data_IF_715391869128
#
_entry.id   IF_715391869128
#
_cell.length_a   1.000
_cell.length_b   1.000
_cell.length_c   1.000
_cell.angle_alpha   90.00
_cell.angle_beta   90.00
_cell.angle_gamma   90.00
#
_symmetry.space_group_name_H-M   'P 1'
#
loop_
_entity.id
_entity.type
_entity.pdbx_description
1 polymer ?
#
# COMPACT_ATOMS: atom_id res chain seq x y z
N UNK A 1 -12.56 27.74 -1.97
CA UNK A 1 -10.98 27.60 -2.65
C UNK A 1 -11.16 28.58 -3.96
N UNK A 2 -11.23 29.42 -3.75
CA UNK A 2 -10.88 30.24 -4.82
C UNK A 2 -10.79 30.34 -6.48
N UNK A 3 -9.77 29.36 -6.84
CA UNK A 3 -9.48 28.73 -7.57
C UNK A 3 -9.88 27.93 -8.83
N UNK A 4 -11.42 27.40 -8.35
CA UNK A 4 -12.17 26.49 -9.17
C UNK A 4 -13.54 27.50 -9.95
N UNK A 5 -13.47 28.90 -9.38
CA UNK A 5 -14.74 29.46 -9.43
C UNK A 5 -14.65 29.64 -11.07
N UNK A 6 -15.94 29.42 -11.62
CA UNK A 6 -16.28 29.91 -13.21
C UNK A 6 -15.70 28.44 -13.49
N UNK A 7 -14.94 27.49 -13.44
CA UNK A 7 -14.63 26.54 -14.02
C UNK A 7 -15.22 25.06 -14.06
N UNK A 8 -16.48 25.17 -12.77
CA UNK A 8 -17.17 24.10 -12.75
C UNK A 8 -18.02 23.48 -13.47
N UNK A 9 -18.62 24.56 -15.06
CA UNK A 9 -19.33 23.88 -16.09
C UNK A 9 -18.28 23.15 -16.48
N UNK A 10 -17.27 22.93 -17.07
CA UNK A 10 -16.62 22.04 -17.62
C UNK A 10 -16.32 20.56 -17.23
N UNK A 11 -16.17 20.44 -15.94
CA UNK A 11 -16.23 19.20 -15.19
C UNK A 11 -17.88 18.72 -14.71
N UNK A 12 -18.47 19.04 -15.59
CA UNK A 12 -20.14 18.74 -15.12
C UNK A 12 -20.23 19.09 -13.16
N UNK A 13 -19.38 19.82 -13.11
CA UNK A 13 -20.59 19.98 -11.32
C UNK A 13 -21.31 21.37 -11.52
N UNK A 14 -22.64 20.83 -10.94
CA UNK A 14 -23.36 21.65 -10.93
C UNK A 14 -23.28 22.63 -9.24
N UNK A 15 -22.08 22.34 -8.27
CA UNK A 15 -21.72 23.07 -7.05
C UNK A 15 -20.30 22.77 -6.96
N UNK A 16 -19.85 23.54 -6.10
CA UNK A 16 -18.54 22.85 -6.09
C UNK A 16 -18.82 22.42 -4.44
N UNK A 17 -18.18 20.88 -4.81
CA UNK A 17 -18.65 19.96 -2.89
C UNK A 17 -17.67 20.93 -2.08
N UNK A 18 -18.55 20.88 -0.47
CA UNK A 18 -17.84 21.60 0.21
C UNK A 18 -16.85 20.46 0.64
N UNK A 19 -15.59 21.19 1.01
CA UNK A 19 -14.03 20.95 1.43
C UNK A 19 -14.59 19.17 2.14
N UNK A 20 -15.54 19.15 3.06
CA UNK A 20 -15.10 18.44 4.38
C UNK A 20 -16.62 16.84 3.45
N UNK A 21 -17.05 17.17 2.33
CA UNK A 21 -18.63 16.25 2.33
C UNK A 21 -17.54 15.08 2.02
N UNK A 22 -16.86 14.92 0.80
CA UNK A 22 -16.10 13.60 0.36
C UNK A 22 -15.56 12.88 1.47
N UNK A 23 -14.57 13.90 2.41
CA UNK A 23 -14.04 13.27 3.49
C UNK A 23 -14.45 13.15 4.47
N UNK A 24 -15.69 13.84 4.99
CA UNK A 24 -16.56 12.99 6.19
C UNK A 24 -17.22 11.75 5.51
N UNK A 25 -17.76 11.86 4.46
CA UNK A 25 -18.45 10.25 3.87
C UNK A 25 -17.34 9.42 3.58
N UNK A 26 -15.87 9.58 3.31
CA UNK A 26 -15.09 8.54 3.55
C UNK A 26 -14.37 8.09 4.93
N UNK A 27 -14.58 8.73 6.08
CA UNK A 27 -14.54 8.45 7.11
C UNK A 27 -15.38 7.40 7.93
N UNK A 28 -17.02 7.52 7.41
CA UNK A 28 -17.92 6.34 7.36
C UNK A 28 -17.97 4.99 6.47
N UNK A 29 -16.95 4.98 5.44
CA UNK A 29 -16.49 3.90 4.41
C UNK A 29 -15.56 2.82 5.20
N UNK A 30 -15.97 1.76 5.01
CA UNK A 30 -14.95 0.90 5.55
C UNK A 30 -13.63 0.83 4.62
N UNK A 31 -12.52 0.32 5.08
CA UNK A 31 -11.78 0.18 4.27
C UNK A 31 -11.96 -0.67 3.16
N UNK A 32 -12.54 -1.66 3.01
CA UNK A 32 -13.04 -2.47 1.72
C UNK A 32 -13.52 -1.79 1.43
N UNK A 33 -14.40 -1.03 0.93
CA UNK A 33 -14.58 -0.17 -0.07
C UNK A 33 -13.65 0.58 -0.86
N UNK A 34 -12.49 1.08 -0.18
CA UNK A 34 -11.69 1.12 -1.07
C UNK A 34 -10.17 0.32 -1.90
N UNK A 35 -10.24 -1.40 -0.87
CA UNK A 35 -9.58 -1.86 -1.27
C UNK A 35 -10.20 -2.55 -2.90
N UNK A 36 -12.12 -2.73 -2.72
CA UNK A 36 -12.49 -3.06 -4.04
C UNK A 36 -11.98 -1.91 -5.09
N UNK A 37 -12.75 -0.55 -4.65
CA UNK A 37 -12.31 0.51 -5.82
C UNK A 37 -11.34 0.38 -6.23
N UNK A 38 -9.71 -0.12 -5.42
CA UNK A 38 -8.04 0.10 -6.07
C UNK A 38 -8.18 -1.44 -7.16
N UNK A 39 -8.92 -2.34 -6.19
CA UNK A 39 -8.60 -3.66 -7.24
C UNK A 39 -9.18 -3.42 -8.68
N UNK A 40 -10.67 -2.83 -8.65
CA UNK A 40 -10.77 -2.88 -9.83
C UNK A 40 -10.74 -2.20 -10.90
N UNK A 41 -9.47 -0.77 -10.39
CA UNK A 41 -8.86 -0.08 -11.23
C UNK A 41 -7.55 -0.79 -11.63
N UNK A 42 -6.74 -1.29 -11.10
CA UNK A 42 -6.06 -2.11 -11.45
C UNK A 42 -6.09 -3.34 -12.28
N UNK A 43 -7.44 -4.15 -11.86
CA UNK A 43 -7.91 -4.99 -12.76
C UNK A 43 -7.74 -4.24 -14.54
N UNK A 44 -8.41 -3.47 -14.11
CA UNK A 44 -9.21 -2.74 -15.79
C UNK A 44 -7.81 -1.76 -16.40
N UNK A 45 -6.90 -1.56 -15.50
CA UNK A 45 -5.76 -0.20 -16.05
C UNK A 45 -4.52 -0.84 -16.04
N UNK A 46 -4.17 -2.12 -15.03
CA UNK A 46 -2.99 -2.81 -15.07
C UNK A 46 -1.87 -2.83 -16.35
N UNK A 47 -3.01 -3.35 -17.67
CA UNK A 47 -2.32 -3.58 -18.72
C UNK A 47 -1.14 -2.00 -19.05
N UNK A 48 -1.42 -0.78 -18.63
CA UNK A 48 -1.45 0.48 -18.86
C UNK A 48 -0.07 0.52 -17.79
N UNK A 49 0.24 -0.41 -16.46
CA UNK A 49 0.82 0.59 -15.70
C UNK A 49 2.56 -0.15 -16.29
N UNK A 50 2.70 -1.19 -16.87
CA UNK A 50 3.60 -1.28 -17.13
C UNK A 50 3.98 -1.49 -18.92
N UNK A 51 5.20 -0.69 -19.20
CA UNK A 51 5.94 -0.82 -20.89
C UNK A 51 6.44 -1.60 -20.73
N UNK A 52 7.07 -2.75 -19.51
CA UNK A 52 8.15 -3.68 -20.36
C UNK A 52 7.63 -5.34 -19.36
N UNK A 53 7.31 -6.46 -20.03
CA UNK A 53 6.65 -7.33 -19.04
C UNK A 53 7.40 -8.29 -18.96
N UNK A 54 8.16 -8.80 -18.39
CA UNK A 54 9.83 -9.85 -17.99
C UNK A 54 8.87 -11.26 -18.20
N UNK A 55 7.26 -11.21 -17.61
CA UNK A 55 6.89 -12.56 -17.78
C UNK A 55 7.05 -12.78 -19.24
N UNK A 56 7.12 -12.40 -20.05
CA UNK A 56 6.75 -12.62 -21.18
C UNK A 56 8.38 -12.81 -22.20
N UNK A 57 9.13 -12.21 -21.50
CA UNK A 57 10.71 -12.55 -21.59
C UNK A 57 10.82 -14.03 -20.92
N UNK A 58 10.59 -14.06 -19.93
CA UNK A 58 11.12 -15.29 -19.04
C UNK A 58 9.99 -16.51 -18.93
N UNK A 59 8.90 -16.66 -19.20
CA UNK A 59 8.02 -16.75 -19.24
C UNK A 59 7.65 -17.81 -17.70
N UNK A 60 7.94 -16.74 -16.88
CA UNK A 60 7.74 -16.69 -15.45
C UNK A 60 7.34 -15.27 -15.04
N UNK A 61 6.50 -15.74 -13.40
CA UNK A 61 6.24 -14.30 -12.76
C UNK A 61 7.46 -14.32 -11.93
N UNK A 62 7.86 -13.11 -12.02
CA UNK A 62 8.81 -12.30 -10.85
C UNK A 62 8.09 -11.48 -9.75
N UNK A 63 8.51 -12.12 -8.28
CA UNK A 63 7.91 -11.61 -7.33
C UNK A 63 9.61 -11.17 -6.64
N UNK A 64 8.86 -9.61 -6.31
CA UNK A 64 10.43 -9.09 -5.11
C UNK A 64 9.10 -9.06 -3.76
N UNK A 65 10.10 -9.31 -2.86
CA UNK A 65 9.81 -9.65 -1.21
C UNK A 65 11.05 -9.01 -0.93
N UNK A 66 10.12 -7.81 -0.46
CA UNK A 66 11.28 -6.74 0.75
C UNK A 66 10.53 -6.37 2.10
N UNK A 67 11.21 -6.05 3.31
CA UNK A 67 10.65 -5.64 4.61
C UNK A 67 10.77 -4.24 5.11
N UNK A 68 10.40 -3.54 5.29
CA UNK A 68 10.78 -1.56 5.95
C UNK A 68 10.37 -1.68 7.20
N UNK A 69 10.96 -1.33 8.16
CA UNK A 69 10.95 -0.79 9.21
C UNK A 69 10.43 0.54 9.82
N UNK A 70 9.33 0.96 10.27
CA UNK A 70 9.16 1.92 10.79
C UNK A 70 8.98 2.37 11.90
N UNK A 71 9.51 3.43 12.50
CA UNK A 71 9.33 3.57 14.05
C UNK A 71 8.17 4.34 14.07
N UNK A 72 7.92 4.13 15.17
CA UNK A 72 6.34 4.77 15.74
C UNK A 72 7.00 5.97 16.91
N UNK A 73 5.63 6.80 16.96
CA UNK A 73 5.66 7.76 18.16
C UNK A 73 5.80 7.25 19.18
N UNK A 74 4.98 5.69 19.65
CA UNK A 74 4.32 5.64 21.08
C UNK A 74 4.57 4.23 20.90
N UNK A 75 5.11 3.22 22.08
CA UNK A 75 5.44 2.09 22.13
C UNK A 75 4.02 1.06 22.13
N UNK A 76 3.27 1.33 21.15
CA UNK A 76 2.29 0.14 20.51
C UNK A 76 2.74 -1.10 20.10
N UNK A 77 3.70 -1.29 19.35
CA UNK A 77 4.19 -2.01 18.38
C UNK A 77 5.67 -2.62 19.00
N UNK A 78 5.96 -3.56 19.36
CA UNK A 78 7.35 -4.26 19.72
C UNK A 78 8.72 -3.53 18.28
N UNK A 79 9.28 -2.40 19.19
CA UNK A 79 10.60 -2.02 18.21
C UNK A 79 12.18 -2.77 18.65
N UNK A 80 12.33 -2.96 17.65
CA UNK A 80 14.04 -3.80 17.26
C UNK A 80 15.32 -2.87 17.60
N UNK A 81 16.48 -3.08 18.02
CA UNK A 81 17.25 -2.55 18.34
C UNK A 81 17.97 -2.00 20.11
N UNK A 82 18.51 -1.29 20.38
CA UNK A 82 19.14 -0.79 21.32
C UNK A 82 18.08 -0.04 22.16
N UNK A 83 17.92 -0.12 23.84
CA UNK A 83 17.01 0.69 24.13
C UNK A 83 17.51 2.14 24.59
N UNK A 84 16.88 3.23 24.26
CA UNK A 84 17.53 4.86 23.94
C UNK A 84 17.69 4.88 25.30
N UNK A 85 19.26 5.63 25.71
CA UNK A 85 20.03 5.90 26.71
C UNK A 85 19.05 6.99 28.12
N UNK A 86 18.01 8.02 26.99
CA UNK A 86 17.10 8.51 28.13
C UNK A 86 15.39 7.55 28.40
N UNK A 87 15.50 6.16 28.18
CA UNK A 87 14.74 5.84 29.07
C UNK A 87 13.35 5.75 28.06
N UNK A 88 13.23 6.61 26.94
CA UNK A 88 12.08 7.24 26.31
C UNK A 88 12.33 5.89 24.75
N UNK A 89 11.09 4.87 24.90
CA UNK A 89 11.13 3.75 23.97
C UNK A 89 9.72 4.12 22.70
N UNK A 90 10.13 3.98 21.46
CA UNK A 90 9.86 4.27 20.58
C UNK A 90 9.21 2.72 20.12
N UNK A 91 7.77 2.77 19.40
CA UNK A 91 7.37 1.39 19.06
C UNK A 91 7.71 1.17 17.59
N UNK A 92 7.75 0.48 17.15
CA UNK A 92 7.68 0.01 15.58
C UNK A 92 7.14 -1.09 14.75
N UNK A 93 6.44 -0.67 13.25
CA UNK A 93 6.15 -1.27 12.65
C UNK A 93 6.81 -1.93 11.76
N UNK A 94 6.98 -3.35 11.32
CA UNK A 94 7.47 -3.63 10.13
C UNK A 94 6.72 -4.22 9.37
N UNK A 95 6.48 -3.69 7.91
CA UNK A 95 5.73 -3.40 6.78
C UNK A 95 6.68 -4.77 6.02
N UNK A 96 6.06 -6.00 5.27
CA UNK A 96 6.21 -7.07 4.98
C UNK A 96 5.79 -6.39 3.64
N UNK A 97 6.40 -6.70 2.32
CA UNK A 97 6.02 -5.86 0.91
C UNK A 97 6.66 -7.58 -0.15
N UNK A 98 5.26 -8.07 -0.92
CA UNK A 98 5.83 -8.58 -2.21
C UNK A 98 5.15 -7.72 -3.65
N UNK A 99 5.78 -7.51 -4.26
CA UNK A 99 5.74 -6.97 -5.19
C UNK A 99 5.72 -7.48 -6.47
N UNK A 100 4.70 -7.20 -7.88
CA UNK A 100 4.93 -8.66 -9.27
C UNK A 100 6.19 -6.78 -9.90
N UNK A 101 7.01 -7.66 -10.42
CA UNK A 101 8.14 -6.84 -11.21
C UNK A 101 7.48 -6.47 -12.34
N UNK A 102 6.58 -6.76 -12.73
CA UNK A 102 6.07 -6.84 -14.43
C UNK A 102 4.90 -5.23 -13.74
N UNK A 103 4.24 -5.13 -13.01
CA UNK A 103 3.29 -4.43 -11.65
C UNK A 103 4.02 -3.45 -10.77
N UNK A 104 4.52 -2.60 -10.84
CA UNK A 104 4.82 -1.34 -9.52
C UNK A 104 3.71 -1.07 -8.69
N UNK A 105 2.80 -2.46 -8.16
CA UNK A 105 2.06 -2.22 -7.37
C UNK A 105 2.32 -3.08 -6.26
N UNK A 106 2.07 -2.91 -5.01
CA UNK A 106 2.12 -4.49 -3.84
C UNK A 106 1.22 -5.43 -4.42
N UNK A 107 1.57 -6.61 -4.15
CA UNK A 107 0.76 -7.76 -4.49
C UNK A 107 0.25 -8.08 -2.94
N UNK A 108 1.00 -7.82 -1.62
CA UNK A 108 0.96 -8.48 -0.17
C UNK A 108 1.45 -6.98 0.31
N UNK A 109 0.53 -6.63 1.51
CA UNK A 109 1.35 -5.91 2.59
C UNK A 109 0.86 -6.20 3.74
N UNK A 110 1.35 -6.94 4.74
CA UNK A 110 1.77 -7.04 5.74
C UNK A 110 2.19 -6.75 6.86
N UNK A 111 1.79 -6.01 7.87
CA UNK A 111 2.05 -5.60 8.89
C UNK A 111 2.33 -6.63 10.42
N UNK A 112 4.03 -6.23 11.53
CA UNK A 112 4.06 -6.81 12.22
C UNK A 112 4.92 -5.92 13.14
N UNK A 113 5.01 -6.61 14.44
CA UNK A 113 5.94 -5.77 15.32
C UNK A 113 7.39 -5.72 14.22
N UNK A 114 7.99 -4.75 14.97
CA UNK A 114 9.13 -4.31 14.59
C UNK A 114 10.28 -5.61 14.55
N UNK A 115 10.34 -5.98 15.82
CA UNK A 115 10.86 -7.05 16.85
C UNK A 115 10.96 -8.84 15.79
N UNK A 116 10.01 -8.83 14.77
CA UNK A 116 9.39 -9.49 14.07
C UNK A 116 10.07 -10.18 12.85
N UNK A 117 11.02 -11.08 12.94
CA UNK A 117 12.10 -11.45 11.71
C UNK A 117 11.27 -11.76 10.45
N UNK A 118 11.88 -11.39 9.29
CA UNK A 118 11.47 -11.51 8.00
C UNK A 118 11.17 -12.96 7.62
N UNK A 119 11.65 -13.66 8.17
CA UNK A 119 11.40 -15.26 7.96
C UNK A 119 9.81 -15.77 7.88
N UNK A 120 9.36 -15.25 8.73
CA UNK A 120 7.65 -15.65 8.93
C UNK A 120 6.89 -14.89 7.17
N UNK A 121 7.52 -14.26 6.74
CA UNK A 121 7.15 -13.66 5.56
C UNK A 121 6.80 -14.76 4.70
N UNK A 122 7.94 -15.47 4.65
CA UNK A 122 7.56 -17.03 4.09
C UNK A 122 6.30 -18.14 4.37
N UNK A 123 5.74 -17.76 5.35
CA UNK A 123 4.38 -18.66 6.28
C UNK A 123 2.99 -17.67 5.29
N UNK A 124 3.40 -16.65 4.72
CA UNK A 124 2.30 -16.09 3.76
C UNK A 124 2.20 -16.06 2.43
N UNK A 125 3.59 -16.34 2.17
CA UNK A 125 3.66 -16.63 0.50
C UNK A 125 3.07 -17.88 -0.30
N UNK A 126 1.97 -17.77 -1.16
CA UNK A 126 1.79 -19.04 -1.48
C UNK A 126 2.79 -19.56 -3.05
N UNK A 127 3.63 -20.64 -2.98
CA UNK A 127 3.87 -21.37 -3.93
C UNK A 127 3.77 -21.44 -5.04
N UNK A 128 4.30 -21.38 -6.30
CA UNK A 128 3.84 -21.53 -7.52
C UNK A 128 4.87 -21.65 -8.36
N UNK A 129 4.54 -22.90 -9.29
CA UNK A 129 5.67 -23.11 -9.99
C UNK A 129 6.04 -22.47 -11.31
N UNK A 130 5.16 -21.18 -11.70
CA UNK A 130 5.42 -20.85 -12.53
C UNK A 130 5.97 -19.31 -11.61
N UNK A 131 6.30 -19.24 -11.07
CA UNK A 131 6.31 -17.69 -9.67
C UNK A 131 7.55 -17.93 -9.23
N UNK A 132 8.77 -16.97 -9.77
CA UNK A 132 10.20 -16.87 -9.05
C UNK A 132 10.25 -15.84 -8.13
#
# INVERSE_FOLDING_TARGET
>A
MLGLSGKTNHIQLDHIPRRSTLSDANKQRSSDVFGYIYNQLLLKYGHLISDSRIKDVIDKQIEIFDSTTISLFKEILKYVGRKPVDGKRKGGVKVHTVINVDEAVPKLVWFTNAATNDHVLLSKLKMDSNTI
#
